data_IF_437650630391
#
_entry.id   IF_437650630391
#
_cell.length_a   1.000
_cell.length_b   1.000
_cell.length_c   1.000
_cell.angle_alpha   90.00
_cell.angle_beta   90.00
_cell.angle_gamma   90.00
#
_symmetry.space_group_name_H-M   'P 1'
#
loop_
_entity.id
_entity.type
_entity.pdbx_description
1 polymer ?
#
# COMPACT_ATOMS: atom_id res chain seq x y z
N UNK A 1 -19.66 18.21 -1.54
CA UNK A 1 -18.36 18.38 -0.90
C UNK A 1 -17.64 17.81 -0.57
N UNK A 2 -17.68 16.31 -0.09
CA UNK A 2 -17.30 15.44 0.84
C UNK A 2 -16.40 14.43 -0.13
N UNK A 3 -16.64 13.91 -0.65
CA UNK A 3 -15.86 13.51 -1.82
C UNK A 3 -14.30 13.61 -1.89
N UNK A 4 -14.26 14.83 -2.34
CA UNK A 4 -12.78 15.40 -2.59
C UNK A 4 -12.33 15.97 -1.26
N UNK A 5 -12.56 15.66 -0.40
CA UNK A 5 -11.70 15.61 1.50
C UNK A 5 -11.24 14.55 1.70
N UNK A 6 -12.10 13.65 1.25
CA UNK A 6 -11.66 11.68 1.25
C UNK A 6 -10.90 11.66 0.12
N UNK A 7 -10.87 12.22 -1.11
CA UNK A 7 -9.90 12.05 -2.14
C UNK A 7 -8.18 12.27 -1.22
N UNK A 8 -8.71 13.50 -1.27
CA UNK A 8 -7.28 14.64 -0.64
C UNK A 8 -6.65 14.18 0.43
N UNK A 9 -7.67 13.39 1.61
CA UNK A 9 -6.47 12.50 2.38
C UNK A 9 -6.57 11.13 2.09
N UNK A 10 -7.03 10.55 1.46
CA UNK A 10 -6.42 9.19 0.89
C UNK A 10 -4.80 9.47 0.48
N UNK A 11 -4.91 10.89 -0.82
CA UNK A 11 -3.53 10.98 -1.38
C UNK A 11 -2.48 11.56 -0.72
N UNK A 12 -2.80 12.47 0.72
CA UNK A 12 -2.08 12.79 1.50
C UNK A 12 -1.23 11.46 2.48
N UNK A 13 -1.99 10.48 2.37
CA UNK A 13 -1.66 9.22 2.80
C UNK A 13 -0.68 8.45 2.39
N UNK A 14 -0.78 8.22 0.84
CA UNK A 14 0.10 7.77 -0.39
C UNK A 14 1.13 7.79 -0.35
N UNK A 15 1.22 9.73 -0.16
CA UNK A 15 2.59 9.95 0.49
C UNK A 15 3.26 10.53 0.87
N UNK A 16 2.45 10.12 2.06
CA UNK A 16 3.19 10.46 3.29
C UNK A 16 3.75 8.61 3.80
N UNK A 17 3.14 7.43 2.70
CA UNK A 17 4.07 6.48 3.44
C UNK A 17 5.14 6.26 2.19
N UNK A 18 5.16 7.02 0.82
CA UNK A 18 6.17 6.84 0.39
C UNK A 18 7.18 7.62 1.19
N UNK A 19 7.28 8.28 2.06
CA UNK A 19 8.46 9.15 2.16
C UNK A 19 8.93 7.84 3.60
N UNK A 20 8.05 7.61 4.80
CA UNK A 20 7.98 6.88 5.87
C UNK A 20 8.20 5.29 5.89
N UNK A 21 7.63 4.97 4.89
CA UNK A 21 7.82 3.17 4.57
C UNK A 21 8.87 2.88 3.04
N UNK A 22 10.18 3.75 3.43
CA UNK A 22 11.18 3.54 2.01
C UNK A 22 11.56 2.21 2.19
N UNK A 23 11.12 1.12 2.55
CA UNK A 23 11.63 -0.40 2.43
C UNK A 23 10.09 -1.26 2.47
N UNK A 24 10.47 -1.89 1.61
CA UNK A 24 9.13 -3.18 1.95
C UNK A 24 8.73 -4.14 3.14
N UNK A 25 9.67 -3.88 4.09
CA UNK A 25 9.68 -4.60 5.52
C UNK A 25 9.01 -3.86 5.81
N UNK A 26 9.07 -2.10 6.27
CA UNK A 26 8.52 -1.00 6.92
C UNK A 26 6.49 -1.35 6.24
N UNK A 27 6.63 -1.33 4.80
CA UNK A 27 5.24 -1.28 3.93
C UNK A 27 4.82 -2.62 4.87
N UNK A 28 5.47 -3.81 5.00
CA UNK A 28 4.61 -5.17 5.38
C UNK A 28 4.23 -4.67 6.62
N UNK A 29 5.32 -4.38 7.99
CA UNK A 29 4.65 -4.28 9.02
C UNK A 29 3.40 -3.27 9.39
N UNK A 30 3.23 -2.28 8.65
CA UNK A 30 2.12 -1.86 8.60
C UNK A 30 0.79 -2.21 8.09
N UNK A 31 1.21 -2.94 6.92
CA UNK A 31 -0.20 -3.29 6.45
C UNK A 31 -1.04 -4.43 7.24
N UNK A 32 -0.20 -5.24 8.04
CA UNK A 32 0.07 -6.88 8.71
C UNK A 32 -0.73 -6.31 10.10
N UNK A 33 -0.20 -4.92 10.44
CA UNK A 33 -0.86 -4.37 11.56
C UNK A 33 -2.20 -3.74 12.56
N UNK A 34 -3.29 -4.97 11.74
CA UNK A 34 -4.50 -4.34 11.82
C UNK A 34 -5.06 -3.90 12.97
N UNK A 35 -4.55 -3.85 14.48
CA UNK A 35 -4.98 -3.55 16.04
C UNK A 35 -4.48 -2.11 15.74
N UNK A 36 -3.33 -1.56 15.19
CA UNK A 36 -2.42 -0.42 15.28
C UNK A 36 -2.90 0.36 14.44
N UNK A 37 -2.92 -0.12 13.41
CA UNK A 37 -3.13 1.24 11.83
C UNK A 37 -5.09 1.22 11.06
N UNK A 38 -5.42 2.49 11.05
CA UNK A 38 -6.53 2.47 10.59
C UNK A 38 -6.55 1.51 8.86
N UNK A 39 -7.76 1.19 8.60
CA UNK A 39 -7.51 0.28 7.27
C UNK A 39 -7.43 1.10 6.17
N UNK A 40 -7.73 2.73 5.90
CA UNK A 40 -7.16 3.48 5.24
C UNK A 40 -5.81 4.13 4.98
N UNK A 41 -5.16 3.73 6.56
CA UNK A 41 -3.74 4.21 6.24
C UNK A 41 -3.08 2.40 5.78
N UNK A 42 -3.85 1.79 6.00
CA UNK A 42 -3.11 0.31 5.70
C UNK A 42 -3.02 -0.21 4.48
N UNK A 43 -4.23 0.45 3.14
CA UNK A 43 -4.56 0.47 1.95
C UNK A 43 -3.47 1.58 1.47
N UNK A 44 -3.14 2.68 1.80
CA UNK A 44 -1.77 3.68 1.71
C UNK A 44 -0.58 3.13 1.36
N UNK A 45 -0.50 2.41 2.68
CA UNK A 45 0.71 1.59 3.03
C UNK A 45 0.79 0.25 1.97
N UNK A 46 -0.33 -0.81 1.55
CA UNK A 46 -0.54 -1.74 0.43
C UNK A 46 0.09 -1.08 -1.10
N UNK A 47 -0.52 0.32 -1.31
CA UNK A 47 0.06 0.90 -2.53
C UNK A 47 1.30 1.10 -2.74
N UNK A 48 2.16 1.55 -1.44
CA UNK A 48 3.18 1.70 -1.42
C UNK A 48 3.98 0.25 -1.63
N UNK A 49 3.49 -0.64 -0.97
CA UNK A 49 4.15 -1.64 -1.24
C UNK A 49 3.82 -2.70 -2.26
N UNK A 50 3.19 -2.18 -3.22
CA UNK A 50 3.14 -2.38 -4.68
C UNK A 50 3.69 -2.02 -5.54
N UNK A 51 4.11 -0.53 -5.13
CA UNK A 51 5.40 0.23 -5.93
C UNK A 51 6.47 -0.19 -5.76
N UNK A 52 6.79 -0.87 -4.62
CA UNK A 52 8.09 -1.22 -4.58
C UNK A 52 8.68 -2.65 -5.24
N UNK A 53 7.20 -3.34 -4.85
CA UNK A 53 7.53 -4.77 -5.24
C UNK A 53 8.15 -4.97 -6.56
N UNK A 54 9.36 -6.19 -7.17
CA UNK A 54 9.81 -6.01 -7.71
C UNK A 54 8.97 -6.86 -9.25
N UNK A 55 9.61 -6.48 -10.50
CA UNK A 55 8.89 -7.11 -11.97
C UNK A 55 8.55 -8.80 -11.55
N UNK A 56 9.27 -9.59 -11.19
CA UNK A 56 9.28 -10.57 -10.63
C UNK A 56 8.16 -11.13 -9.65
N UNK A 57 7.59 -10.51 -8.99
CA UNK A 57 6.40 -10.32 -8.16
C UNK A 57 5.54 -9.87 -8.72
N UNK A 58 5.22 -8.61 -9.52
CA UNK A 58 4.32 -7.77 -10.14
C UNK A 58 3.84 -8.87 -11.16
N UNK A 59 5.10 -9.40 -12.23
CA UNK A 59 4.99 -10.08 -13.35
C UNK A 59 4.29 -8.88 -14.34
N UNK A 60 4.79 -7.77 -14.06
CA UNK A 60 4.11 -6.65 -15.42
C UNK A 60 2.75 -6.36 -15.12
N UNK A 61 2.15 -6.88 -14.44
CA UNK A 61 -0.05 -7.04 -14.51
C UNK A 61 -0.29 -5.59 -13.85
N UNK A 62 -1.32 -5.31 -14.49
CA UNK A 62 -2.29 -4.05 -13.97
C UNK A 62 -2.33 -4.35 -12.51
N UNK A 63 -2.63 -3.21 -12.09
CA UNK A 63 -2.86 -2.69 -10.73
C UNK A 63 -3.53 -3.47 -10.06
N UNK A 64 -4.64 -4.31 -10.40
CA UNK A 64 -5.50 -5.08 -9.60
C UNK A 64 -4.79 -6.64 -9.53
N UNK A 65 -4.26 -6.68 -10.30
CA UNK A 65 -3.53 -8.15 -10.61
C UNK A 65 -2.59 -8.34 -10.20
N UNK A 66 -1.63 -7.27 -10.30
CA UNK A 66 -0.49 -6.94 -9.23
C UNK A 66 -0.62 -6.76 -7.90
N UNK A 67 -1.81 -6.30 -7.38
CA UNK A 67 -2.03 -6.46 -5.52
C UNK A 67 -2.59 -6.96 -5.34
N UNK A 68 -3.28 -9.00 -6.22
CA UNK A 68 -3.46 -10.00 -5.88
C UNK A 68 -1.79 -10.87 -5.40
N UNK A 69 -1.09 -10.31 -6.49
CA UNK A 69 0.32 -11.55 -6.66
C UNK A 69 1.17 -10.80 -5.45
N UNK A 70 1.31 -9.64 -4.95
CA UNK A 70 2.09 -8.89 -4.11
C UNK A 70 1.59 -9.30 -2.31
N UNK A 71 -0.18 -9.56 -2.60
CA UNK A 71 -0.53 -9.84 -1.47
C UNK A 71 -0.10 -11.18 -0.60
N UNK A 72 0.07 -12.02 -1.96
CA UNK A 72 0.21 -13.51 -2.08
C UNK A 72 1.04 -13.24 -1.53
N UNK A 73 2.52 -12.73 -2.18
CA UNK A 73 4.03 -13.12 -1.98
C UNK A 73 4.06 -12.68 -0.91
N UNK A 74 4.17 -11.42 -0.46
CA UNK A 74 4.65 -10.93 1.27
C UNK A 74 3.31 -11.22 2.76
N UNK A 75 2.23 -12.38 2.11
CA UNK A 75 1.66 -12.93 3.25
C UNK A 75 1.04 -11.34 3.70
N UNK A 76 0.09 -10.43 3.27
CA UNK A 76 -0.67 -9.19 3.51
C UNK A 76 -2.22 -9.60 3.17
#
# INVERSE_FOLDING_TARGET
MIMQTRMRYFCQLVTYCYKQLPTVDAAVQVVQAKDRYAPILRSAALRNLIRMAPLEVTRGQPYLQARRLVRQHYGV
#
